data_IF_302230258101
#
_entry.id   IF_302230258101
#
_cell.length_a   1.000
_cell.length_b   1.000
_cell.length_c   1.000
_cell.angle_alpha   90.00
_cell.angle_beta   90.00
_cell.angle_gamma   90.00
#
_symmetry.space_group_name_H-M   'P 1'
#
loop_
_entity.id
_entity.type
_entity.pdbx_description
1 polymer ?
#
# COMPACT_ATOMS: atom_id res chain seq x y z
N UNK A 1 0.99 -50.29 -13.77
CA UNK A 1 0.67 -49.56 -12.11
C UNK A 1 0.79 -48.03 -12.95
N UNK A 2 -0.39 -47.39 -12.91
CA UNK A 2 -0.67 -45.79 -13.73
C UNK A 2 -0.61 -45.44 -12.32
N UNK A 3 0.66 -44.05 -12.48
CA UNK A 3 0.82 -43.56 -11.13
C UNK A 3 0.10 -41.84 -11.62
N UNK A 4 -0.52 -41.95 -10.45
CA UNK A 4 -1.66 -40.14 -11.31
C UNK A 4 -0.24 -39.49 -10.39
N UNK A 5 0.23 -38.49 -11.57
CA UNK A 5 0.36 -36.54 -10.75
C UNK A 5 -0.67 -36.56 -10.15
N UNK A 6 -0.82 -35.91 -8.72
CA UNK A 6 -1.68 -34.66 -8.62
C UNK A 6 -1.11 -33.58 -8.48
N UNK A 7 -1.22 -32.52 -9.71
CA UNK A 7 -0.80 -31.33 -9.76
C UNK A 7 -1.72 -30.32 -9.45
N UNK A 8 -1.61 -29.82 -8.17
CA UNK A 8 -2.05 -28.63 -7.75
C UNK A 8 -2.02 -27.26 -8.58
N UNK A 9 -2.37 -26.57 -9.83
CA UNK A 9 -2.06 -25.66 -10.45
C UNK A 9 -3.78 -24.17 -10.05
N UNK A 10 -2.85 -23.36 -9.76
CA UNK A 10 -3.81 -22.07 -9.92
C UNK A 10 -3.93 -21.57 -11.03
N UNK A 11 -5.91 -21.39 -10.99
CA UNK A 11 -6.24 -21.19 -12.50
C UNK A 11 -6.00 -19.60 -11.96
N UNK A 12 -5.54 -18.84 -12.83
CA UNK A 12 -5.36 -17.48 -13.38
C UNK A 12 -6.90 -17.12 -13.54
N UNK A 13 -7.89 -17.17 -12.54
CA UNK A 13 -8.88 -16.63 -12.37
C UNK A 13 -9.10 -14.79 -12.04
N UNK A 14 -10.10 -14.35 -12.95
CA UNK A 14 -10.45 -13.06 -12.64
C UNK A 14 -11.02 -12.78 -11.54
N UNK A 15 -12.14 -13.68 -11.35
CA UNK A 15 -12.58 -13.81 -9.65
C UNK A 15 -11.26 -14.76 -8.26
N UNK A 16 -10.52 -13.71 -8.34
CA UNK A 16 -9.72 -14.84 -7.16
C UNK A 16 -9.67 -13.73 -5.71
N UNK A 17 -9.36 -13.73 -4.54
CA UNK A 17 -9.30 -13.42 -3.53
C UNK A 17 -8.83 -11.81 -3.19
N UNK A 18 -7.82 -11.68 -4.35
CA UNK A 18 -7.03 -10.56 -4.82
C UNK A 18 -7.94 -8.87 -5.31
N UNK A 19 -8.68 -9.44 -6.19
CA UNK A 19 -9.68 -9.01 -6.81
C UNK A 19 -10.96 -8.65 -6.60
N UNK A 20 -11.28 -9.34 -5.45
CA UNK A 20 -12.49 -9.61 -5.14
C UNK A 20 -12.07 -8.62 -3.41
N UNK A 21 -11.41 -8.70 -3.24
CA UNK A 21 -10.44 -7.39 -2.07
C UNK A 21 -11.00 -6.17 -2.81
N UNK A 22 -10.46 -5.95 -3.60
CA UNK A 22 -10.48 -4.56 -4.52
C UNK A 22 -11.79 -3.93 -4.81
N UNK A 23 -12.61 -4.92 -5.38
CA UNK A 23 -13.83 -4.55 -6.14
C UNK A 23 -14.73 -4.21 -4.83
N UNK A 24 -14.23 -5.03 -4.26
CA UNK A 24 -15.12 -5.00 -2.49
C UNK A 24 -15.24 -3.55 -1.58
N UNK A 25 -13.69 -3.03 -1.60
CA UNK A 25 -13.92 -1.80 -1.47
C UNK A 25 -13.48 -0.57 -2.44
N UNK A 26 -14.04 -0.86 -3.37
CA UNK A 26 -14.19 0.44 -4.51
C UNK A 26 -15.77 0.50 -4.46
N UNK A 27 -16.24 -0.81 -4.35
CA UNK A 27 -17.90 -0.89 -4.28
C UNK A 27 -18.49 -0.14 -2.61
N UNK A 28 -18.09 0.02 -1.93
CA UNK A 28 -18.31 0.75 -0.56
C UNK A 28 -18.07 1.77 -0.51
N UNK A 29 -16.43 2.48 -1.13
CA UNK A 29 -16.43 3.52 -1.37
C UNK A 29 -17.07 4.70 -2.45
N UNK A 30 -17.65 4.12 -3.50
CA UNK A 30 -18.83 4.95 -4.15
C UNK A 30 -20.13 4.93 -3.73
N UNK A 31 -20.23 4.07 -2.51
CA UNK A 31 -21.61 4.06 -2.08
C UNK A 31 -21.81 4.93 -0.45
N UNK A 32 -20.28 5.38 -0.28
CA UNK A 32 -20.48 6.22 0.76
C UNK A 32 -20.14 7.50 0.64
N UNK A 33 -21.14 8.21 1.59
CA UNK A 33 -21.38 9.54 1.37
C UNK A 33 -20.39 10.58 1.47
N UNK A 34 -19.56 10.38 2.24
CA UNK A 34 -18.25 11.37 2.55
C UNK A 34 -17.32 11.33 1.24
N UNK A 35 -17.38 10.54 0.45
CA UNK A 35 -16.77 10.70 -0.97
C UNK A 35 -17.29 11.63 -1.62
N UNK A 36 -16.19 12.58 -2.01
CA UNK A 36 -16.50 12.72 -3.55
C UNK A 36 -16.77 13.12 -4.55
N UNK A 37 -17.69 13.42 -5.16
CA UNK A 37 -18.63 13.18 -6.67
C UNK A 37 -17.40 12.72 -7.51
N UNK A 38 -16.58 13.12 -7.98
CA UNK A 38 -15.44 13.34 -8.41
C UNK A 38 -14.56 11.97 -8.85
N UNK A 39 -14.14 11.54 -7.13
CA UNK A 39 -13.46 10.14 -7.17
C UNK A 39 -14.47 9.21 -6.78
N UNK A 40 -16.05 8.82 -6.70
CA UNK A 40 -16.99 7.91 -7.13
C UNK A 40 -17.23 7.78 -8.68
N UNK A 41 -16.85 8.90 -9.34
CA UNK A 41 -16.83 8.49 -10.87
C UNK A 41 -15.69 7.83 -11.38
N UNK A 42 -14.34 8.58 -10.88
CA UNK A 42 -13.53 7.37 -10.95
C UNK A 42 -13.23 6.40 -10.64
N UNK A 43 -13.64 6.59 -9.51
CA UNK A 43 -13.77 4.71 -8.78
C UNK A 43 -14.75 3.83 -9.77
N UNK A 44 -16.34 4.38 -10.21
CA UNK A 44 -17.17 3.72 -11.12
C UNK A 44 -16.28 2.71 -12.43
N UNK A 45 -15.65 3.70 -13.35
CA UNK A 45 -14.76 3.82 -14.21
C UNK A 45 -13.84 2.63 -14.34
N UNK A 46 -13.26 2.15 -12.93
CA UNK A 46 -12.75 1.13 -12.46
C UNK A 46 -13.54 -0.07 -12.36
N UNK A 47 -14.55 -0.20 -11.93
CA UNK A 47 -15.76 -1.32 -11.62
C UNK A 47 -15.66 -2.24 -12.74
N UNK A 48 -15.63 -1.15 -13.86
CA UNK A 48 -15.71 -2.31 -15.45
C UNK A 48 -14.49 -3.21 -15.78
N UNK A 49 -13.94 -2.98 -15.13
CA UNK A 49 -12.74 -4.14 -15.25
C UNK A 49 -12.97 -5.34 -14.02
N UNK A 50 -13.62 -4.65 -13.09
CA UNK A 50 -14.08 -6.21 -11.96
C UNK A 50 -15.05 -6.52 -13.01
N UNK A 51 -15.94 -6.66 -13.93
CA UNK A 51 -16.68 -7.76 -14.12
C UNK A 51 -16.62 -8.91 -13.90
N UNK A 52 -17.45 -9.61 -13.58
CA UNK A 52 -17.66 -10.65 -13.40
C UNK A 52 -16.49 -11.18 -12.22
N UNK A 53 -15.85 -10.30 -11.15
CA UNK A 53 -15.67 -11.14 -10.03
C UNK A 53 -16.60 -10.57 -9.02
N UNK A 54 -16.42 -11.64 -7.67
CA UNK A 54 -17.74 -11.41 -6.81
C UNK A 54 -17.30 -9.97 -5.68
N UNK A 55 -18.11 -9.78 -4.96
CA UNK A 55 -18.29 -9.00 -3.66
C UNK A 55 -17.93 -10.16 -2.65
N UNK A 56 -17.33 -9.37 -1.50
CA UNK A 56 -17.43 -10.17 0.11
C UNK A 56 -17.74 -9.46 1.42
N UNK A 57 -18.45 -9.87 1.77
CA UNK A 57 -18.48 -8.67 2.88
C UNK A 57 -17.15 -8.37 3.60
N UNK A 58 -16.73 -7.17 4.71
CA UNK A 58 -15.57 -7.04 4.93
C UNK A 58 -15.19 -7.69 5.66
N UNK A 59 -16.19 -7.71 6.80
CA UNK A 59 -15.66 -8.80 8.21
C UNK A 59 -15.11 -10.13 7.97
N UNK A 60 -15.33 -10.97 6.56
CA UNK A 60 -15.39 -12.09 6.35
C UNK A 60 -13.66 -11.88 5.59
N UNK A 61 -13.21 -11.25 5.40
CA UNK A 61 -11.71 -10.89 4.80
C UNK A 61 -10.95 -11.66 5.54
N UNK A 62 -10.05 -12.68 5.02
CA UNK A 62 -9.00 -12.98 5.88
C UNK A 62 -7.76 -12.73 5.31
N UNK A 63 -7.61 -11.45 6.10
CA UNK A 63 -6.16 -10.57 5.72
C UNK A 63 -5.10 -11.53 6.24
N UNK A 64 -4.81 -12.11 7.38
CA UNK A 64 -3.89 -13.10 7.58
C UNK A 64 -3.87 -14.46 6.51
N UNK A 65 -4.13 -14.87 5.82
CA UNK A 65 -3.75 -15.75 4.89
C UNK A 65 -3.55 -15.16 3.45
N UNK A 66 -3.72 -14.14 3.06
CA UNK A 66 -2.95 -13.41 1.95
C UNK A 66 -1.49 -13.48 1.49
N UNK A 67 -1.13 -14.09 0.56
CA UNK A 67 0.36 -14.36 0.57
C UNK A 67 0.55 -13.96 -0.79
N UNK A 68 1.85 -13.03 -0.65
CA UNK A 68 2.29 -11.92 -2.03
C UNK A 68 3.75 -12.48 -2.00
N UNK A 69 4.13 -12.90 -3.40
CA UNK A 69 5.15 -13.19 -3.94
C UNK A 69 6.22 -11.60 -4.56
N UNK A 70 7.26 -12.26 -4.96
CA UNK A 70 7.89 -10.75 -5.47
C UNK A 70 7.01 -9.98 -7.10
N UNK A 71 6.12 -10.97 -7.62
CA UNK A 71 5.70 -10.34 -8.19
C UNK A 71 4.62 -9.53 -8.11
N UNK A 72 3.64 -10.51 -6.94
CA UNK A 72 2.59 -9.38 -6.23
C UNK A 72 2.62 -8.39 -5.84
N UNK A 73 3.46 -7.27 -5.50
CA UNK A 73 4.31 -6.79 -4.14
C UNK A 73 3.19 -5.67 -4.80
N UNK A 74 2.57 -5.26 -5.99
CA UNK A 74 1.83 -4.07 -5.69
C UNK A 74 0.63 -4.55 -5.68
N UNK A 75 -0.44 -5.58 -5.96
CA UNK A 75 -1.11 -6.23 -4.60
C UNK A 75 -0.79 -5.87 -3.57
N UNK A 76 -0.02 -6.43 -2.61
CA UNK A 76 -0.10 -6.06 -1.21
C UNK A 76 -0.28 -4.83 -0.83
N UNK A 77 -0.20 -3.42 -2.10
CA UNK A 77 0.34 -1.84 -1.71
C UNK A 77 -1.34 -1.67 -1.70
N UNK A 78 -1.99 -2.38 -2.49
CA UNK A 78 -3.11 -1.80 -2.72
C UNK A 78 -3.90 -2.65 -1.82
N UNK A 79 -3.77 -3.99 -1.15
CA UNK A 79 -4.63 -4.77 -0.26
C UNK A 79 -4.34 -3.75 0.97
N UNK A 80 -3.28 -2.91 1.11
CA UNK A 80 -3.20 -2.52 2.61
C UNK A 80 -3.62 -1.37 2.46
N UNK A 81 -3.81 -0.59 1.49
CA UNK A 81 -4.98 0.64 1.29
C UNK A 81 -6.31 0.35 1.52
N UNK A 82 -6.65 -0.70 1.05
CA UNK A 82 -8.15 -1.38 1.03
C UNK A 82 -8.14 -1.80 2.52
N UNK A 83 -7.13 -2.52 3.27
CA UNK A 83 -7.22 -2.78 4.73
C UNK A 83 -7.62 -1.85 5.70
N UNK A 84 -6.72 -0.68 5.43
CA UNK A 84 -7.01 0.82 6.06
C UNK A 84 -8.36 1.22 6.08
N UNK A 85 -8.75 1.36 4.45
CA UNK A 85 -10.14 2.10 4.42
C UNK A 85 -10.74 1.30 4.98
N UNK A 86 -11.24 -0.33 4.92
CA UNK A 86 -12.31 -0.68 4.99
C UNK A 86 -12.36 -0.61 6.88
N UNK A 87 -10.98 -1.06 7.27
CA UNK A 87 -11.24 -1.13 8.68
C UNK A 87 -11.49 0.55 9.59
N UNK A 88 -10.86 1.35 8.87
CA UNK A 88 -11.22 3.00 9.18
C UNK A 88 -12.86 3.04 9.22
N UNK A 89 -13.36 2.44 8.00
CA UNK A 89 -14.95 2.30 7.91
C UNK A 89 -15.28 1.15 9.09
N UNK A 90 -14.75 0.65 9.20
CA UNK A 90 -15.41 -0.56 10.70
C UNK A 90 -15.30 0.10 12.09
N UNK A 91 -14.60 0.90 11.95
CA UNK A 91 -14.27 1.53 13.38
C UNK A 91 -15.32 2.79 13.25
N UNK A 92 -15.58 3.38 12.02
CA UNK A 92 -16.63 4.30 12.58
C UNK A 92 -17.99 3.42 12.53
N UNK A 93 -18.53 2.35 12.59
CA UNK A 93 -19.84 1.77 12.78
C UNK A 93 -19.70 0.84 14.09
N UNK A 94 -19.09 0.68 14.98
CA UNK A 94 -18.89 -0.27 15.83
C UNK A 94 -17.50 0.34 16.83
N UNK A 95 -18.36 1.03 17.97
CA UNK A 95 -17.20 1.58 19.64
C UNK A 95 -16.57 -0.18 19.95
N UNK A 96 -15.98 -0.51 19.46
CA UNK A 96 -15.08 -1.56 20.00
C UNK A 96 -13.81 -2.05 19.57
N UNK A 97 -12.94 -1.83 20.64
CA UNK A 97 -11.69 -2.76 20.52
C UNK A 97 -11.34 -3.75 19.50
N UNK A 98 -11.31 -3.06 18.34
CA UNK A 98 -10.77 -3.84 17.44
C UNK A 98 -8.96 -3.91 17.08
N UNK A 99 -8.64 -4.81 17.50
CA UNK A 99 -6.86 -5.01 17.74
C UNK A 99 -6.66 -4.87 16.20
N UNK A 100 -6.05 -4.06 15.72
CA UNK A 100 -5.02 -3.77 14.51
C UNK A 100 -3.82 -5.01 14.16
N UNK A 101 -4.28 -5.83 13.13
CA UNK A 101 -3.66 -7.22 12.34
C UNK A 101 -2.33 -6.19 12.29
N UNK A 102 -1.45 -6.67 13.17
CA UNK A 102 0.44 -6.39 13.41
C UNK A 102 0.48 -6.75 12.06
N UNK A 103 0.26 -5.45 11.11
CA UNK A 103 1.46 -5.13 9.96
C UNK A 103 2.22 -4.86 10.65
N UNK A 104 3.46 -5.75 9.86
CA UNK A 104 5.39 -5.34 11.11
C UNK A 104 5.33 -4.02 10.51
N UNK A 105 5.75 -2.84 11.67
CA UNK A 105 5.73 -1.63 11.31
C UNK A 105 6.96 -1.13 10.12
N UNK A 106 7.44 -2.03 10.00
CA UNK A 106 8.42 -1.97 8.53
C UNK A 106 7.51 -1.50 7.58
N UNK A 107 6.92 -2.76 7.20
CA UNK A 107 5.68 -2.39 5.79
C UNK A 107 4.67 -1.11 5.78
N UNK A 108 4.63 -0.92 7.10
CA UNK A 108 3.99 -0.05 7.26
C UNK A 108 4.46 1.55 7.02
N UNK A 109 5.79 1.67 7.54
CA UNK A 109 6.70 3.00 7.32
C UNK A 109 6.72 3.04 5.69
N UNK A 110 6.85 2.02 5.30
CA UNK A 110 7.54 1.99 3.64
C UNK A 110 6.14 2.35 2.60
N UNK A 111 5.22 1.53 3.30
CA UNK A 111 3.92 1.91 2.46
C UNK A 111 3.59 3.54 2.62
N UNK A 112 3.34 3.73 3.86
CA UNK A 112 3.44 5.38 4.07
C UNK A 112 4.71 6.90 3.15
N UNK A 113 5.46 6.01 3.36
CA UNK A 113 6.71 6.99 2.93
C UNK A 113 6.76 6.87 1.34
N UNK A 114 5.88 5.83 0.39
CA UNK A 114 5.79 5.43 -0.94
C UNK A 114 4.46 6.60 -0.75
N UNK A 115 3.38 6.28 -0.38
CA UNK A 115 2.01 7.08 -0.22
C UNK A 115 2.80 8.77 -0.38
N UNK A 116 2.94 9.14 0.37
CA UNK A 116 3.40 10.21 0.76
C UNK A 116 4.55 11.06 -0.37
N UNK A 117 5.39 10.53 -0.85
CA UNK A 117 5.80 10.68 -2.42
C UNK A 117 5.19 10.50 -3.51
N UNK A 118 4.35 9.63 -3.36
CA UNK A 118 3.73 9.97 -4.62
C UNK A 118 2.37 11.06 -4.26
N UNK A 119 2.07 11.42 -3.35
CA UNK A 119 1.24 12.33 -2.87
C UNK A 119 1.48 13.71 -3.71
N UNK A 120 3.10 13.99 -3.19
CA UNK A 120 3.87 14.67 -3.56
C UNK A 120 3.91 15.10 -4.98
N UNK A 121 4.26 14.20 -5.49
CA UNK A 121 4.62 14.00 -6.62
C UNK A 121 3.23 14.37 -7.74
N UNK A 122 2.18 13.40 -7.57
CA UNK A 122 1.29 13.95 -7.90
C UNK A 122 0.34 15.44 -7.73
N UNK A 123 0.06 16.05 -6.66
CA UNK A 123 -0.10 17.06 -6.43
C UNK A 123 0.38 18.47 -6.24
N UNK A 124 1.87 18.31 -5.96
CA UNK A 124 2.73 19.39 -5.51
C UNK A 124 3.83 19.14 -6.60
N UNK A 125 4.11 19.22 -8.04
CA UNK A 125 4.92 19.11 -9.11
C UNK A 125 6.26 19.62 -8.55
N UNK A 126 5.89 20.67 -8.23
CA UNK A 126 6.84 21.92 -7.93
C UNK A 126 8.27 21.60 -6.95
N UNK A 127 7.75 20.28 -6.46
CA UNK A 127 8.63 19.95 -5.00
C UNK A 127 9.40 18.37 -5.46
N UNK A 128 10.26 18.56 -5.66
CA UNK A 128 10.87 17.16 -5.84
C UNK A 128 11.15 16.24 -4.48
N UNK A 129 9.94 15.27 -4.57
CA UNK A 129 9.80 14.26 -3.28
C UNK A 129 11.30 13.06 -3.44
N UNK A 130 12.20 12.80 -2.90
CA UNK A 130 12.70 12.05 -2.90
C UNK A 130 13.09 11.39 -1.57
N UNK A 131 13.93 10.22 -1.63
CA UNK A 131 14.41 9.64 -0.19
C UNK A 131 16.02 9.20 -0.71
N UNK A 132 16.45 10.44 -0.07
CA UNK A 132 18.46 10.79 -0.72
C UNK A 132 18.77 10.47 1.12
N UNK A 133 19.79 9.42 0.43
CA UNK A 133 21.37 9.32 1.49
C UNK A 133 21.56 10.80 2.11
N UNK A 134 21.63 10.84 2.97
CA UNK A 134 22.16 12.01 3.74
C UNK A 134 23.91 11.48 3.98
N UNK A 135 24.80 12.03 3.72
CA UNK A 135 26.61 11.69 4.04
C UNK A 135 26.90 12.40 5.27
N UNK A 136 27.37 11.48 6.09
CA UNK A 136 28.12 12.14 7.37
C UNK A 136 28.95 13.08 6.76
N UNK A 137 28.91 13.86 7.21
CA UNK A 137 29.77 15.58 7.15
C UNK A 137 30.68 15.23 8.73
N UNK A 138 32.06 14.14 8.44
CA UNK A 138 33.19 14.50 8.91
C UNK A 138 34.17 15.14 9.33
N UNK A 139 35.11 15.59 10.47
CA UNK A 139 35.95 16.57 10.39
C UNK A 139 37.39 15.56 9.31
N UNK A 140 37.97 16.43 8.93
CA UNK A 140 38.96 16.13 8.30
C UNK A 140 40.47 14.91 8.99
N UNK A 141 40.22 14.78 10.31
CA UNK A 141 40.72 14.23 10.51
C UNK A 141 40.22 12.64 11.34
N UNK A 142 39.16 12.32 11.02
CA UNK A 142 38.93 10.82 11.16
C UNK A 142 39.23 10.03 9.91
N UNK A 143 40.21 9.65 9.53
CA UNK A 143 40.48 8.36 8.70
C UNK A 143 40.19 6.89 8.28
N UNK A 144 39.51 6.58 8.74
CA UNK A 144 38.39 5.79 9.13
C UNK A 144 37.39 5.08 9.21
N UNK A 145 36.33 6.14 10.38
CA UNK A 145 35.26 6.23 10.29
C UNK A 145 34.06 5.73 9.43
N UNK A 146 34.21 6.07 8.12
CA UNK A 146 33.34 6.00 6.89
C UNK A 146 32.71 4.82 7.10
N UNK A 147 33.58 3.78 7.30
CA UNK A 147 33.00 2.54 6.81
C UNK A 147 32.22 1.39 8.20
N UNK A 148 32.53 2.33 9.65
CA UNK A 148 31.97 1.94 10.47
C UNK A 148 30.68 2.42 10.51
N UNK A 149 30.30 3.27 9.94
CA UNK A 149 29.02 4.14 10.72
C UNK A 149 27.75 3.59 9.30
N UNK A 150 26.67 3.41 9.91
CA UNK A 150 25.28 3.18 8.92
C UNK A 150 25.01 4.29 7.78
N UNK A 151 24.49 3.72 6.85
CA UNK A 151 23.92 4.80 5.85
C UNK A 151 22.53 5.42 6.29
N UNK A 152 22.73 6.73 6.61
CA UNK A 152 21.52 7.47 6.78
C UNK A 152 20.97 7.44 5.46
N UNK A 153 19.56 7.75 5.53
CA UNK A 153 18.57 7.57 4.46
C UNK A 153 17.25 8.62 4.97
N UNK A 154 17.26 9.68 4.62
CA UNK A 154 15.67 10.28 5.37
C UNK A 154 14.79 9.22 4.45
N UNK A 155 13.68 9.49 5.38
CA UNK A 155 12.38 8.71 4.67
C UNK A 155 11.76 9.50 3.04
N UNK A 156 11.91 10.69 3.34
CA UNK A 156 10.87 11.99 2.40
C UNK A 156 12.06 13.21 2.24
N UNK A 157 12.77 13.16 1.20
CA UNK A 157 12.94 15.26 1.47
C UNK A 157 12.52 15.86 0.42
N UNK A 158 11.77 17.02 0.78
CA UNK A 158 11.23 17.46 -0.41
C UNK A 158 12.02 18.99 -0.72
N UNK A 159 12.38 18.94 -1.86
CA UNK A 159 13.34 20.15 -2.65
C UNK A 159 12.52 20.93 -3.49
N UNK A 160 12.51 22.59 -2.84
CA UNK A 160 11.88 23.26 -3.84
C UNK A 160 13.40 24.83 -4.04
N UNK A 161 13.30 24.48 -4.97
CA UNK A 161 14.45 25.49 -5.61
C UNK A 161 15.90 24.92 -4.57
N UNK A 162 16.62 26.24 -3.71
CA UNK A 162 17.70 26.21 -3.12
C UNK A 162 16.98 25.81 -1.23
N UNK A 163 15.80 25.78 -1.21
CA UNK A 163 15.12 25.18 -0.02
C UNK A 163 15.17 23.38 -0.07
N UNK A 164 15.12 22.88 1.44
CA UNK A 164 15.23 21.58 1.31
C UNK A 164 14.87 21.11 2.65
N UNK A 165 13.39 20.11 2.57
CA UNK A 165 13.15 20.25 3.73
C UNK A 165 12.34 18.33 4.31
N UNK A 166 13.85 17.98 5.08
CA UNK A 166 13.61 16.26 5.29
C UNK A 166 12.81 15.69 6.81
#
# INVERSE_FOLDING_TARGET
>A
RRTHLVCEYDELTINNVYNIIIKTTIAILVNKQDVKIERKRELRKLMIYFDGVDEIIPSMIKWNQLRYDRNSRTYQMIHSLCYFVLQGLLLSTDCGNTKMPQFSDEHMNLLFQRFVMEYYRKHHPNYKATAKQIKWNFCENSINSSNILPIMQSDITLTLGERTLI
#
